data_IF_338076491412
#
_entry.id   IF_338076491412
#
_cell.length_a   1.000
_cell.length_b   1.000
_cell.length_c   1.000
_cell.angle_alpha   90.00
_cell.angle_beta   90.00
_cell.angle_gamma   90.00
#
_symmetry.space_group_name_H-M   'P 1'
#
loop_
_entity.id
_entity.type
_entity.pdbx_description
1 polymer ?
#
# COMPACT_ATOMS: atom_id res chain seq x y z
N UNK A 1 22.18 -9.55 10.41
CA UNK A 1 20.94 -8.85 10.54
C UNK A 1 20.62 -7.66 9.42
N UNK A 2 19.89 -8.15 8.68
CA UNK A 2 19.01 -6.89 7.51
C UNK A 2 19.41 -5.97 8.29
N UNK A 3 19.48 -4.52 8.66
CA UNK A 3 18.89 -3.01 9.19
C UNK A 3 18.92 -2.51 7.72
N UNK A 4 17.42 -1.47 7.98
CA UNK A 4 16.92 -0.66 7.11
C UNK A 4 17.11 0.31 7.95
N UNK A 5 17.58 1.33 8.04
CA UNK A 5 17.56 3.05 8.24
C UNK A 5 17.31 3.35 7.20
N UNK A 6 16.07 3.34 7.75
CA UNK A 6 15.49 5.01 6.91
C UNK A 6 15.68 6.33 7.29
N UNK A 7 15.52 6.95 6.12
CA UNK A 7 16.08 8.83 6.74
C UNK A 7 15.15 9.12 7.63
N UNK A 8 13.99 8.96 8.33
CA UNK A 8 13.16 9.52 9.45
C UNK A 8 14.16 8.80 10.68
N UNK A 9 15.11 8.11 10.52
CA UNK A 9 15.60 6.94 11.90
C UNK A 9 14.59 6.14 12.63
N UNK A 10 14.25 5.74 12.00
CA UNK A 10 13.24 4.19 12.16
C UNK A 10 14.30 3.42 11.70
N UNK A 11 14.75 2.63 12.56
CA UNK A 11 15.68 0.94 12.53
C UNK A 11 14.77 0.11 11.84
N UNK A 12 14.30 -0.81 10.91
CA UNK A 12 13.42 -1.78 10.52
C UNK A 12 14.67 -3.22 10.86
N UNK A 13 14.53 -3.69 11.95
CA UNK A 13 15.64 -4.99 11.83
C UNK A 13 14.82 -6.24 11.17
N UNK A 14 15.37 -6.97 10.48
CA UNK A 14 14.88 -8.13 10.02
C UNK A 14 15.74 -9.40 10.43
N UNK A 15 15.35 -10.31 11.34
CA UNK A 15 16.56 -11.44 11.76
C UNK A 15 16.89 -12.09 10.72
N UNK A 16 18.84 -12.71 10.28
CA UNK A 16 18.88 -13.14 8.77
C UNK A 16 18.31 -14.24 9.15
N UNK A 17 17.94 -15.20 10.70
CA UNK A 17 17.12 -16.23 10.12
C UNK A 17 15.85 -16.22 9.49
N UNK A 18 14.94 -15.67 9.77
CA UNK A 18 13.68 -15.33 8.89
C UNK A 18 14.17 -15.53 7.20
N UNK A 19 14.87 -14.76 7.17
CA UNK A 19 15.37 -14.64 5.57
C UNK A 19 15.99 -15.89 5.21
N UNK A 20 16.66 -16.60 5.46
CA UNK A 20 16.81 -17.59 5.50
C UNK A 20 16.13 -18.71 5.51
N UNK A 21 15.14 -19.04 6.31
CA UNK A 21 13.62 -19.75 6.35
C UNK A 21 13.17 -19.65 5.32
N UNK A 22 12.85 -17.82 4.91
CA UNK A 22 12.00 -17.93 4.03
C UNK A 22 12.48 -17.78 2.48
N UNK A 23 13.58 -18.50 2.43
CA UNK A 23 14.56 -18.79 1.10
C UNK A 23 14.28 -20.10 0.72
N UNK A 24 14.67 -21.09 2.40
CA UNK A 24 14.85 -22.33 1.91
C UNK A 24 13.39 -22.96 1.84
N UNK A 25 11.93 -22.45 2.32
CA UNK A 25 11.25 -22.15 1.76
C UNK A 25 10.46 -22.03 0.44
N UNK A 26 10.58 -20.96 -0.49
CA UNK A 26 10.96 -20.71 -1.67
C UNK A 26 11.51 -21.42 -2.46
N UNK A 27 12.85 -21.98 -2.23
CA UNK A 27 13.70 -23.47 -2.89
C UNK A 27 12.87 -24.16 -2.55
N UNK A 28 12.02 -25.03 -2.02
CA UNK A 28 11.04 -25.96 -1.83
C UNK A 28 9.74 -25.79 -2.61
N UNK A 29 9.36 -24.51 -2.61
CA UNK A 29 8.35 -23.80 -3.54
C UNK A 29 8.75 -24.16 -4.85
N UNK A 30 10.32 -23.95 -5.25
CA UNK A 30 10.28 -24.39 -6.78
C UNK A 30 9.98 -25.56 -7.53
N UNK A 31 9.44 -27.29 -6.72
CA UNK A 31 9.47 -28.18 -7.31
C UNK A 31 8.42 -28.55 -6.92
N UNK A 32 7.14 -27.70 -6.16
CA UNK A 32 5.87 -27.40 -5.90
C UNK A 32 4.84 -27.74 -7.37
N UNK A 33 3.77 -28.59 -7.50
CA UNK A 33 2.68 -28.53 -8.65
C UNK A 33 2.46 -27.33 -8.51
N UNK A 34 2.00 -26.35 -9.58
CA UNK A 34 2.01 -25.07 -10.04
C UNK A 34 0.45 -24.61 -9.65
N UNK A 35 -0.17 -25.98 -9.35
CA UNK A 35 -2.15 -25.87 -9.13
C UNK A 35 -2.14 -25.42 -7.57
N UNK A 36 -1.08 -26.41 -6.59
CA UNK A 36 -0.94 -26.26 -5.46
C UNK A 36 -1.23 -25.24 -4.74
N UNK A 37 -2.57 -25.01 -3.91
CA UNK A 37 -2.65 -24.28 -2.81
C UNK A 37 -1.70 -23.93 -1.52
N UNK A 38 -0.90 -22.91 -1.54
CA UNK A 38 -0.20 -22.32 -0.36
C UNK A 38 -0.83 -21.70 0.46
N UNK A 39 -1.05 -22.44 1.96
CA UNK A 39 -2.30 -21.76 3.19
C UNK A 39 -0.94 -21.25 3.42
N UNK A 40 -1.10 -19.99 4.00
CA UNK A 40 -0.20 -19.15 5.01
C UNK A 40 -1.20 -18.76 6.39
N UNK A 41 -0.77 -19.02 7.06
CA UNK A 41 -2.00 -19.08 8.79
C UNK A 41 -1.07 -17.81 9.46
N UNK A 42 -1.10 -16.63 9.35
CA UNK A 42 -1.02 -15.51 10.47
C UNK A 42 -1.97 -15.83 11.82
N UNK A 43 -1.33 -15.83 12.95
CA UNK A 43 -1.72 -15.61 14.11
C UNK A 43 -2.67 -14.17 14.43
N UNK A 44 -3.50 -14.66 15.24
CA UNK A 44 -4.29 -13.20 15.48
C UNK A 44 -3.45 -12.15 15.85
N UNK A 45 -2.05 -12.45 16.67
CA UNK A 45 -1.23 -11.85 17.33
C UNK A 45 -0.68 -11.18 16.45
N UNK A 46 -0.13 -11.68 15.21
CA UNK A 46 0.69 -11.22 14.62
C UNK A 46 -0.43 -9.87 13.90
N UNK A 47 -1.36 -10.06 13.49
CA UNK A 47 -2.25 -9.43 12.76
C UNK A 47 -2.65 -8.58 13.94
N UNK A 48 -2.67 -8.14 15.02
CA UNK A 48 -2.83 -6.97 15.74
C UNK A 48 -1.49 -5.94 15.75
N UNK A 49 -0.31 -7.13 15.58
CA UNK A 49 0.98 -6.62 15.71
C UNK A 49 1.34 -5.55 14.67
N UNK A 50 0.43 -6.03 13.07
CA UNK A 50 0.37 -5.62 11.80
C UNK A 50 0.00 -4.13 12.00
N UNK A 51 -1.48 -4.44 12.32
CA UNK A 51 -2.58 -3.27 12.68
C UNK A 51 -1.90 -2.59 13.48
N UNK A 52 -1.23 -2.63 14.40
CA UNK A 52 -0.58 -1.57 15.25
C UNK A 52 0.47 -0.75 14.97
N UNK A 53 1.11 -1.92 13.95
CA UNK A 53 1.94 -0.67 12.87
C UNK A 53 1.78 0.00 11.92
N UNK A 54 0.69 -0.22 11.57
CA UNK A 54 0.04 0.38 10.57
C UNK A 54 -0.69 1.64 10.85
N UNK A 55 -1.18 1.47 11.94
CA UNK A 55 -2.08 2.44 12.59
C UNK A 55 -0.76 3.55 12.90
N UNK A 56 0.38 3.25 13.95
CA UNK A 56 1.67 4.29 14.04
C UNK A 56 1.75 5.01 13.26
N UNK A 57 1.92 4.40 12.14
CA UNK A 57 2.50 4.47 10.76
C UNK A 57 1.79 6.12 9.84
N UNK A 58 0.53 5.43 9.99
CA UNK A 58 -0.45 6.65 9.58
C UNK A 58 -0.12 7.99 10.35
N UNK A 59 -0.53 7.82 12.16
CA UNK A 59 -0.48 8.90 12.76
C UNK A 59 1.21 9.72 12.70
N UNK A 60 1.89 9.03 12.00
CA UNK A 60 3.26 9.80 11.85
C UNK A 60 3.65 9.98 10.39
N UNK A 61 3.30 9.43 9.35
CA UNK A 61 2.75 10.36 7.80
C UNK A 61 1.75 11.46 8.06
N UNK A 62 0.77 11.41 8.68
CA UNK A 62 -0.09 12.75 9.00
C UNK A 62 0.67 13.97 9.64
N UNK A 63 1.63 13.55 10.38
CA UNK A 63 2.46 14.82 10.49
C UNK A 63 3.97 14.94 10.26
N UNK A 64 3.77 14.92 8.40
CA UNK A 64 4.72 14.99 7.39
C UNK A 64 3.79 15.85 6.34
N UNK A 65 4.63 16.05 5.39
CA UNK A 65 4.05 16.66 4.05
C UNK A 65 3.36 15.36 3.05
N UNK A 66 4.14 14.02 3.26
CA UNK A 66 3.84 13.17 2.29
C UNK A 66 2.59 13.02 1.84
N UNK A 67 2.25 12.61 0.70
CA UNK A 67 0.87 12.21 0.31
C UNK A 67 0.76 10.60 -0.07
N UNK A 68 -0.07 10.14 0.02
CA UNK A 68 -0.19 8.63 -0.25
C UNK A 68 -0.70 8.73 -1.23
N UNK A 69 -0.35 8.31 -2.55
CA UNK A 69 -0.67 7.71 -3.66
C UNK A 69 -1.89 6.27 -3.43
N UNK A 70 -2.44 6.13 -4.25
CA UNK A 70 -3.82 5.11 -4.11
C UNK A 70 -3.62 4.52 -5.27
N UNK A 71 -4.02 3.34 -5.41
CA UNK A 71 -3.89 2.86 -6.85
C UNK A 71 -4.85 1.60 -6.95
N UNK A 72 -6.19 1.91 -7.14
CA UNK A 72 -7.42 0.77 -6.35
C UNK A 72 -7.28 -0.40 -7.33
N UNK A 73 -7.25 -0.22 -8.73
CA UNK A 73 -7.03 -1.48 -9.48
C UNK A 73 -5.76 -2.44 -9.69
N UNK A 74 -4.49 -1.87 -9.24
CA UNK A 74 -3.61 -2.16 -9.03
C UNK A 74 -3.35 -2.84 -7.75
N UNK A 75 -3.82 -2.42 -6.59
CA UNK A 75 -3.88 -2.90 -5.24
C UNK A 75 -5.11 -3.99 -4.98
N UNK A 76 -5.84 -4.09 -6.04
CA UNK A 76 -7.30 -5.18 -6.05
C UNK A 76 -6.51 -6.54 -6.73
N UNK A 77 -5.51 -6.50 -8.08
CA UNK A 77 -4.99 -7.26 -8.75
C UNK A 77 -3.82 -8.39 -7.98
N UNK A 78 -2.91 -7.20 -7.52
CA UNK A 78 -2.06 -7.25 -6.74
C UNK A 78 -2.23 -8.14 -5.47
N UNK A 79 -2.55 -7.51 -4.42
CA UNK A 79 -2.81 -7.50 -2.98
C UNK A 79 -3.82 -7.97 -2.62
N UNK A 80 -4.65 -8.88 -3.08
CA UNK A 80 -5.52 -9.36 -3.08
C UNK A 80 -7.00 -9.04 -1.78
N UNK A 81 -6.65 -7.63 -2.14
CA UNK A 81 -7.69 -6.74 -1.19
C UNK A 81 -9.17 -6.95 -0.77
N UNK A 82 -10.00 -7.22 0.01
CA UNK A 82 -11.18 -7.31 -0.06
C UNK A 82 -12.06 -5.82 -0.42
N UNK A 83 -11.51 -4.69 0.39
CA UNK A 83 -11.85 -3.50 0.33
C UNK A 83 -10.39 -3.09 0.40
N UNK A 84 -10.66 -1.38 -0.66
CA UNK A 84 -9.75 -0.76 -0.47
C UNK A 84 -8.81 0.20 0.53
N UNK A 85 -8.21 -0.22 1.26
CA UNK A 85 -7.06 0.91 2.38
C UNK A 85 -7.37 1.85 2.47
N UNK A 86 -7.57 2.96 1.26
CA UNK A 86 -8.15 3.96 1.41
C UNK A 86 -9.38 4.71 2.01
N UNK A 87 -10.55 3.92 2.91
CA UNK A 87 -10.79 4.83 3.91
C UNK A 87 -10.56 4.91 5.10
N UNK A 88 -9.35 3.90 5.23
CA UNK A 88 -8.57 3.96 6.52
C UNK A 88 -7.63 5.69 6.23
N UNK A 89 -7.23 5.94 5.17
CA UNK A 89 -6.57 7.67 5.07
C UNK A 89 -7.36 8.52 5.49
N UNK A 90 -8.59 8.24 4.56
CA UNK A 90 -9.46 9.42 4.37
C UNK A 90 -9.93 9.97 6.08
N UNK A 91 -10.59 8.84 6.18
CA UNK A 91 -10.67 8.40 8.24
C UNK A 91 -10.14 9.22 8.76
N UNK A 92 -8.54 8.78 8.71
CA UNK A 92 -7.69 9.90 9.51
C UNK A 92 -6.97 11.37 8.99
N UNK A 93 -7.47 11.37 8.15
CA UNK A 93 -7.57 13.24 6.98
C UNK A 93 -5.93 13.26 6.68
N UNK A 94 -5.76 11.81 5.76
CA UNK A 94 -4.12 11.44 5.55
C UNK A 94 -4.43 12.34 4.05
N UNK A 95 -3.49 12.89 3.31
CA UNK A 95 -3.82 13.59 2.07
C UNK A 95 -3.44 12.44 0.99
N UNK A 96 -4.22 12.28 0.27
CA UNK A 96 -4.14 11.25 -0.94
C UNK A 96 -4.47 11.69 -2.80
N UNK A 97 -4.00 10.80 -2.84
CA UNK A 97 -3.91 11.44 -4.88
C UNK A 97 -4.51 9.66 -5.10
N UNK A 98 -5.14 9.85 -5.71
CA UNK A 98 -5.42 8.64 -6.95
C UNK A 98 -4.72 8.62 -7.84
N UNK A 99 -3.99 7.48 -8.38
CA UNK A 99 -3.09 6.89 -9.01
C UNK A 99 -3.28 5.97 -9.78
N UNK A 100 -3.22 5.82 -11.21
CA UNK A 100 -3.38 4.43 -11.92
C UNK A 100 -2.10 3.14 -12.25
N UNK A 101 -0.94 3.63 -11.08
CA UNK A 101 0.09 2.61 -11.62
C UNK A 101 0.37 2.96 -12.90
N UNK A 102 0.35 1.26 -13.18
CA UNK A 102 0.43 0.89 -14.81
C UNK A 102 -0.55 0.33 -15.92
N UNK A 103 -1.19 1.82 -16.47
CA UNK A 103 -2.60 1.81 -17.46
C UNK A 103 -2.24 0.46 -18.22
N UNK A 104 -1.08 0.34 -18.74
CA UNK A 104 -0.97 -0.76 -19.47
C UNK A 104 -0.61 -2.12 -19.17
N UNK A 105 -0.30 -2.47 -17.91
CA UNK A 105 -0.32 -3.59 -17.37
C UNK A 105 -1.62 -4.17 -16.97
N UNK A 106 -2.28 -3.05 -16.42
CA UNK A 106 -4.02 -3.08 -15.55
C UNK A 106 -5.32 -2.81 -16.79
N UNK A 107 -4.78 -2.46 -17.44
CA UNK A 107 -6.05 -2.09 -18.91
C UNK A 107 -6.69 -1.07 -17.89
N UNK A 108 -6.42 -0.06 -17.00
CA UNK A 108 -6.89 0.74 -16.45
C UNK A 108 -6.57 2.28 -17.01
N UNK A 109 -7.19 3.42 -16.40
CA UNK A 109 -7.20 4.63 -16.53
C UNK A 109 -7.62 5.52 -15.42
N UNK A 110 -7.18 6.35 -15.37
CA UNK A 110 -7.35 7.40 -14.13
C UNK A 110 -9.03 7.76 -14.14
N UNK A 111 -9.75 7.78 -15.02
CA UNK A 111 -11.32 7.73 -14.63
C UNK A 111 -11.95 6.61 -14.12
N UNK A 112 -11.25 5.27 -14.06
CA UNK A 112 -11.63 4.00 -14.27
C UNK A 112 -11.58 3.95 -12.77
N UNK A 113 -10.20 4.42 -12.35
CA UNK A 113 -9.81 4.23 -10.55
C UNK A 113 -11.06 5.31 -9.89
N UNK A 114 -11.30 6.08 -10.38
CA UNK A 114 -11.97 7.05 -9.38
C UNK A 114 -13.58 6.51 -9.38
N UNK A 115 -13.99 6.00 -10.58
CA UNK A 115 -15.26 4.83 -10.38
C UNK A 115 -15.31 3.86 -9.69
N UNK A 116 -13.70 3.26 -9.44
CA UNK A 116 -13.83 2.10 -8.36
C UNK A 116 -14.02 2.46 -6.79
N UNK A 117 -13.61 3.72 -6.64
CA UNK A 117 -13.23 4.32 -5.38
C UNK A 117 -14.96 5.25 -4.67
N UNK A 118 -15.76 5.75 -5.71
CA UNK A 118 -16.96 6.01 -6.17
C UNK A 118 -17.97 4.96 -5.88
N UNK A 119 -17.60 3.83 -7.08
CA UNK A 119 -18.95 2.72 -6.23
C UNK A 119 -18.31 2.16 -4.53
N UNK A 120 -17.53 2.22 -4.22
CA UNK A 120 -17.02 2.07 -2.49
C UNK A 120 -17.81 3.18 -1.76
N UNK A 121 -18.47 4.61 -2.30
CA UNK A 121 -18.94 5.34 -1.64
C UNK A 121 -18.13 6.30 -1.22
N UNK A 122 -16.86 6.53 -1.81
CA UNK A 122 -15.82 7.91 -1.76
C UNK A 122 -16.84 8.85 -2.82
N UNK A 123 -16.44 10.08 -2.21
CA UNK A 123 -16.80 11.63 -3.23
C UNK A 123 -15.79 11.72 -4.41
N UNK A 124 -15.83 11.66 -4.94
CA UNK A 124 -15.05 11.46 -6.28
C UNK A 124 -14.40 13.10 -6.55
N UNK A 125 -15.22 14.00 -5.96
CA UNK A 125 -15.34 15.81 -6.08
C UNK A 125 -14.09 16.48 -4.60
N UNK A 126 -14.69 15.29 -3.75
CA UNK A 126 -13.41 15.47 -2.46
C UNK A 126 -12.14 14.94 -2.76
N UNK A 127 -11.86 13.83 -3.15
CA UNK A 127 -10.91 12.95 -3.50
C UNK A 127 -9.90 14.10 -5.20
N UNK A 128 -10.76 14.26 -5.83
CA UNK A 128 -9.97 15.47 -6.61
C UNK A 128 -9.66 17.27 -5.97
N UNK A 129 -10.25 17.81 -5.32
CA UNK A 129 -9.68 18.31 -4.57
C UNK A 129 -9.12 18.40 -3.83
N UNK A 130 -8.84 16.77 -2.85
CA UNK A 130 -7.50 16.90 -2.30
C UNK A 130 -6.41 16.53 -3.26
N UNK A 131 -6.33 16.33 -4.36
CA UNK A 131 -5.59 15.97 -5.43
C UNK A 131 -4.83 17.01 -5.86
N UNK A 132 -5.47 18.02 -5.99
CA UNK A 132 -5.24 19.93 -6.42
C UNK A 132 -4.08 19.98 -5.66
N UNK A 133 -4.63 20.13 -3.96
CA UNK A 133 -3.92 20.65 -3.19
C UNK A 133 -2.63 20.36 -2.34
N UNK A 134 -2.71 19.13 -3.27
CA UNK A 134 -1.40 17.76 -2.75
C UNK A 134 0.01 18.15 -3.93
N UNK A 135 -0.61 18.92 -5.22
CA UNK A 135 0.21 18.97 -5.99
C UNK A 135 1.33 19.55 -5.68
N UNK A 136 2.64 18.82 -6.40
CA UNK A 136 4.15 19.79 -5.98
C UNK A 136 4.53 20.62 -7.41
N UNK A 137 4.87 21.70 -7.11
CA UNK A 137 5.29 22.87 -8.00
C UNK A 137 6.33 22.23 -8.36
N UNK A 138 7.38 21.33 -7.76
CA UNK A 138 8.86 20.69 -7.99
C UNK A 138 8.86 19.61 -9.46
N UNK A 139 7.72 19.04 -8.90
CA UNK A 139 7.50 17.07 -9.36
C UNK A 139 6.61 18.20 -10.61
N UNK A 140 6.11 18.96 -10.60
CA UNK A 140 5.27 19.13 -12.03
C UNK A 140 5.69 20.01 -12.79
N UNK A 141 7.36 20.54 -12.53
CA UNK A 141 8.32 21.45 -12.99
C UNK A 141 7.40 23.01 -13.14
N UNK A 142 6.68 23.47 -12.25
CA UNK A 142 6.52 24.72 -11.85
C UNK A 142 7.25 25.28 -11.18
N UNK A 143 8.52 25.16 -10.58
CA UNK A 143 9.40 25.55 -9.56
C UNK A 143 10.52 25.26 -10.55
#
# INVERSE_FOLDING_TARGET
QLQFELDTGLTISLPDSKYAEEMERLDEMQHTDPDATVAVEYTDAHIAKVRYFQDSLMDRIAKTNAVIEVCPTSNYRIAAVRQHPVHRFVSRGLPIIVGADDPGIFDTNLEKEFEILKKEGLSVDELIEQSRRSSSARLSGRE
#
